data_IF_433987097906
#
_entry.id   IF_433987097906
#
_cell.length_a   1.000
_cell.length_b   1.000
_cell.length_c   1.000
_cell.angle_alpha   90.00
_cell.angle_beta   90.00
_cell.angle_gamma   90.00
#
_symmetry.space_group_name_H-M   'P 1'
#
loop_
_entity.id
_entity.type
_entity.pdbx_description
1 polymer ?
#
# COMPACT_ATOMS: atom_id res chain seq x y z
N UNK A 1 -22.97 -27.29 -14.27
CA UNK A 1 -24.08 -26.06 -13.83
C UNK A 1 -23.03 -24.85 -13.43
N UNK A 2 -23.72 -23.76 -13.99
CA UNK A 2 -23.03 -22.95 -14.30
C UNK A 2 -24.25 -21.96 -13.37
N UNK A 3 -23.50 -21.19 -12.13
CA UNK A 3 -24.79 -20.59 -11.58
C UNK A 3 -24.76 -18.96 -12.37
N UNK A 4 -26.19 -18.45 -12.41
CA UNK A 4 -26.01 -17.31 -12.89
C UNK A 4 -25.21 -16.05 -12.21
N UNK A 5 -24.75 -15.02 -13.02
CA UNK A 5 -24.39 -13.91 -12.27
C UNK A 5 -25.14 -13.67 -11.38
N UNK A 6 -24.44 -12.98 -10.16
CA UNK A 6 -25.19 -12.27 -8.99
C UNK A 6 -25.37 -10.84 -9.88
N UNK A 7 -27.12 -10.95 -9.03
CA UNK A 7 -27.75 -9.50 -9.34
C UNK A 7 -27.08 -8.35 -8.86
N UNK A 8 -27.18 -7.14 -9.61
CA UNK A 8 -26.37 -5.78 -8.64
C UNK A 8 -26.41 -6.08 -7.04
N UNK A 9 -27.98 -6.25 -6.86
CA UNK A 9 -28.36 -5.27 -5.17
C UNK A 9 -27.47 -6.96 -4.47
N UNK A 10 -27.02 -8.47 -4.76
CA UNK A 10 -26.58 -8.73 -4.49
C UNK A 10 -25.09 -8.62 -4.62
N UNK A 11 -24.48 -8.45 -5.17
CA UNK A 11 -23.46 -8.36 -5.34
C UNK A 11 -22.61 -6.71 -4.45
N UNK A 12 -23.48 -5.60 -4.55
CA UNK A 12 -23.31 -4.38 -3.40
C UNK A 12 -23.60 -5.34 -2.08
N UNK A 13 -24.56 -5.81 -1.33
CA UNK A 13 -24.44 -6.42 -0.06
C UNK A 13 -23.50 -7.10 -0.36
N UNK A 14 -22.73 -7.92 -1.01
CA UNK A 14 -21.18 -8.46 -0.91
C UNK A 14 -20.14 -7.77 -0.19
N UNK A 15 -20.14 -6.83 -1.04
CA UNK A 15 -19.23 -5.83 -1.65
C UNK A 15 -19.11 -4.60 0.02
N UNK A 16 -20.28 -4.56 0.29
CA UNK A 16 -20.55 -3.88 1.57
C UNK A 16 -20.07 -4.63 3.20
N UNK A 17 -20.40 -5.97 3.17
CA UNK A 17 -19.89 -7.05 3.92
C UNK A 17 -18.31 -6.82 4.04
N UNK A 18 -17.82 -6.96 2.82
CA UNK A 18 -16.54 -7.19 3.30
C UNK A 18 -15.79 -5.81 3.52
N UNK A 19 -16.31 -4.94 3.08
CA UNK A 19 -15.75 -3.73 3.82
C UNK A 19 -15.81 -3.37 4.90
N UNK A 20 -16.99 -3.80 5.52
CA UNK A 20 -17.05 -3.65 6.58
C UNK A 20 -16.03 -4.68 7.95
N UNK A 21 -16.04 -6.02 7.03
CA UNK A 21 -15.16 -6.65 7.57
C UNK A 21 -13.47 -6.07 7.65
N UNK A 22 -13.52 -5.10 6.66
CA UNK A 22 -11.86 -4.70 6.41
C UNK A 22 -12.14 -3.74 7.05
N UNK A 23 -12.55 -2.49 7.95
CA UNK A 23 -12.57 -1.76 8.50
C UNK A 23 -12.28 -2.17 9.76
N UNK A 24 -12.81 -3.55 10.17
CA UNK A 24 -12.10 -3.82 11.63
C UNK A 24 -10.56 -3.85 11.87
N UNK A 25 -9.85 -4.68 10.42
CA UNK A 25 -7.99 -4.89 10.44
C UNK A 25 -7.33 -3.72 9.93
N UNK A 26 -8.26 -3.07 9.12
CA UNK A 26 -7.46 -1.54 8.07
C UNK A 26 -7.42 -0.48 8.18
N UNK A 27 -6.37 0.11 8.08
CA UNK A 27 -6.75 2.04 8.48
C UNK A 27 -7.64 2.47 7.65
N UNK A 28 -8.38 3.61 8.68
CA UNK A 28 -9.59 4.36 7.97
C UNK A 28 -8.55 5.03 6.66
N UNK A 29 -7.18 5.54 6.56
CA UNK A 29 -7.44 5.94 5.13
C UNK A 29 -7.37 5.38 3.98
N UNK A 30 -7.16 3.62 4.08
CA UNK A 30 -7.31 2.54 3.03
C UNK A 30 -8.76 2.48 2.97
N UNK A 31 -9.56 2.40 4.35
CA UNK A 31 -11.23 1.66 3.87
C UNK A 31 -12.17 3.06 3.55
N UNK A 32 -11.63 4.44 3.76
CA UNK A 32 -12.57 5.17 3.30
C UNK A 32 -12.98 5.47 2.39
N UNK A 33 -11.89 5.22 1.25
CA UNK A 33 -12.30 4.42 -0.70
C UNK A 33 -12.94 4.15 -0.54
N UNK A 34 -12.95 2.80 -0.27
CA UNK A 34 -14.13 1.60 -0.27
C UNK A 34 -15.69 2.09 0.09
N UNK A 35 -15.31 2.39 1.20
CA UNK A 35 -16.43 2.61 2.30
C UNK A 35 -17.69 3.80 1.53
N UNK A 36 -16.81 4.67 0.89
CA UNK A 36 -17.23 5.90 0.00
C UNK A 36 -17.70 5.74 -1.10
N UNK A 37 -16.82 4.95 -1.82
CA UNK A 37 -17.62 4.66 -3.56
C UNK A 37 -18.84 2.79 -2.89
N UNK A 38 -19.04 2.42 -2.18
CA UNK A 38 -19.66 1.47 -1.50
C UNK A 38 -21.33 2.53 -1.88
N UNK A 39 -20.96 3.47 -0.63
CA UNK A 39 -22.26 4.65 0.00
C UNK A 39 -22.50 5.15 -1.55
N UNK A 40 -21.83 5.89 -2.29
CA UNK A 40 -21.90 6.51 -3.71
C UNK A 40 -23.33 5.19 -4.54
N UNK A 41 -22.78 3.89 -4.86
CA UNK A 41 -23.34 3.36 -5.77
C UNK A 41 -24.57 2.60 -4.80
N UNK A 42 -24.70 2.88 -3.70
CA UNK A 42 -25.77 2.35 -2.65
C UNK A 42 -27.14 3.75 -2.49
N UNK A 43 -26.14 4.77 -3.22
CA UNK A 43 -27.61 5.70 -3.18
C UNK A 43 -27.77 6.00 -4.93
N UNK A 44 -27.65 5.17 -5.19
CA UNK A 44 -27.54 5.80 -6.98
C UNK A 44 -26.95 6.52 -7.48
N UNK A 45 -26.25 7.59 -7.24
CA UNK A 45 -25.56 8.46 -7.74
C UNK A 45 -24.75 8.29 -8.51
N UNK A 46 -23.90 7.15 -8.74
CA UNK A 46 -22.98 6.34 -8.94
C UNK A 46 -23.17 6.81 -10.97
N UNK A 47 -22.56 7.18 -11.64
CA UNK A 47 -22.56 7.35 -13.08
C UNK A 47 -22.25 6.05 -13.96
N UNK A 48 -21.55 5.60 -13.32
CA UNK A 48 -21.51 3.62 -13.87
C UNK A 48 -20.94 3.13 -12.79
N UNK A 49 -21.82 2.75 -11.59
CA UNK A 49 -22.48 1.87 -11.01
C UNK A 49 -21.16 0.59 -10.58
N UNK A 50 -21.38 -0.47 -12.00
CA UNK A 50 -20.47 -1.45 -12.26
C UNK A 50 -19.23 -1.60 -12.11
N UNK A 51 -18.70 -0.83 -12.87
CA UNK A 51 -16.90 0.08 -12.93
C UNK A 51 -17.13 0.65 -11.48
N UNK A 52 -17.54 1.37 -10.60
CA UNK A 52 -16.77 1.33 -9.48
C UNK A 52 -17.00 0.38 -8.20
N UNK A 53 -17.75 -0.87 -8.66
CA UNK A 53 -18.00 -1.62 -7.95
C UNK A 53 -16.75 -2.95 -8.20
N UNK A 54 -16.47 -3.34 -9.56
CA UNK A 54 -15.00 -3.57 -10.12
C UNK A 54 -14.09 -2.94 -9.49
N UNK A 55 -13.65 -1.71 -9.45
CA UNK A 55 -12.68 -1.02 -8.75
C UNK A 55 -12.55 -1.20 -7.07
N UNK A 56 -13.81 -1.58 -5.92
CA UNK A 56 -13.85 -1.65 -4.78
C UNK A 56 -13.46 -3.47 -4.50
N UNK A 57 -13.82 -4.13 -5.40
CA UNK A 57 -13.33 -5.70 -5.45
C UNK A 57 -12.13 -5.32 -5.85
N UNK A 58 -11.38 -4.87 -6.63
CA UNK A 58 -10.24 -5.06 -7.30
C UNK A 58 -9.51 -4.32 -5.92
N UNK A 59 -9.76 -3.08 -5.70
CA UNK A 59 -9.40 -2.61 -4.32
C UNK A 59 -8.82 -3.29 -3.03
N UNK A 60 -10.04 -4.38 -2.59
CA UNK A 60 -10.00 -5.42 -1.41
C UNK A 60 -9.45 -6.10 -1.56
N UNK A 61 -8.75 -6.79 -2.91
CA UNK A 61 -8.05 -8.02 -3.43
C UNK A 61 -6.55 -7.51 -2.83
N UNK A 62 -6.77 -5.96 -3.53
CA UNK A 62 -5.09 -5.58 -2.96
C UNK A 62 -4.87 -5.26 -1.71
N UNK A 63 -5.67 -5.35 -1.15
CA UNK A 63 -5.53 -4.92 0.02
C UNK A 63 -4.81 -6.40 0.93
N UNK A 64 -6.00 -7.35 0.51
CA UNK A 64 -5.65 -8.61 0.72
C UNK A 64 -4.51 -9.41 0.65
N UNK A 65 -3.77 -8.91 -0.37
CA UNK A 65 -2.55 -9.29 -1.03
C UNK A 65 -1.15 -8.84 -0.19
N UNK A 66 -1.75 -7.12 -0.18
CA UNK A 66 -0.50 -6.53 0.80
C UNK A 66 -0.48 -6.79 1.96
N UNK A 67 -1.70 -7.52 2.38
CA UNK A 67 -1.14 -7.62 3.73
C UNK A 67 -0.35 -9.48 3.81
N UNK A 68 -0.96 -9.91 3.03
CA UNK A 68 -0.01 -11.15 3.14
C UNK A 68 1.28 -11.01 2.55
N UNK A 69 1.48 -10.36 2.16
CA UNK A 69 2.89 -10.03 1.01
C UNK A 69 3.78 -9.34 2.01
N UNK A 70 2.97 -8.42 3.17
CA UNK A 70 3.94 -8.01 4.40
C UNK A 70 4.31 -8.99 4.94
N UNK A 71 3.20 -10.04 5.67
CA UNK A 71 3.29 -10.89 6.55
C UNK A 71 4.51 -11.95 6.20
N UNK A 72 4.56 -12.27 4.58
CA UNK A 72 5.82 -13.07 4.25
C UNK A 72 6.99 -12.63 4.51
N UNK A 73 7.24 -11.18 3.73
CA UNK A 73 8.40 -10.22 3.84
C UNK A 73 8.94 -10.89 5.16
N UNK A 74 8.02 -9.89 6.53
CA UNK A 74 8.16 -10.01 7.71
C UNK A 74 8.69 -11.02 8.26
N UNK A 75 8.43 -12.37 7.98
CA UNK A 75 8.69 -13.90 8.07
C UNK A 75 10.14 -14.06 7.71
N UNK A 76 10.62 -13.66 6.44
CA UNK A 76 11.81 -13.77 5.60
C UNK A 76 12.75 -13.05 6.17
N UNK A 77 12.21 -11.81 6.82
CA UNK A 77 13.58 -11.04 7.81
C UNK A 77 13.86 -11.50 8.91
N UNK A 78 12.75 -12.20 9.41
CA UNK A 78 12.79 -12.79 10.79
C UNK A 78 13.76 -14.32 10.89
N UNK A 79 13.46 -14.85 9.83
CA UNK A 79 14.55 -16.24 9.02
C UNK A 79 15.82 -15.37 8.98
N UNK A 80 16.05 -14.35 8.73
CA UNK A 80 17.56 -13.50 8.43
C UNK A 80 18.01 -13.20 9.61
N UNK A 81 17.36 -12.77 10.62
CA UNK A 81 17.80 -12.53 12.05
C UNK A 81 18.30 -13.89 12.08
N UNK A 82 17.33 -14.70 12.94
CA UNK A 82 18.21 -16.35 13.01
C UNK A 82 19.02 -16.53 12.57
N UNK A 83 19.29 -16.65 11.16
CA UNK A 83 20.88 -16.51 10.57
C UNK A 83 21.49 -15.64 11.16
N UNK A 84 21.84 -14.88 11.53
CA UNK A 84 22.45 -13.22 11.80
C UNK A 84 22.57 -13.56 13.53
N UNK A 85 21.85 -13.96 13.91
CA UNK A 85 22.50 -14.63 15.26
C UNK A 85 23.37 -15.68 15.45
N UNK A 86 22.80 -16.73 14.56
CA UNK A 86 23.72 -17.82 14.44
C UNK A 86 25.16 -17.50 14.39
N UNK A 87 25.24 -16.87 13.35
CA UNK A 87 26.67 -16.19 12.79
C UNK A 87 27.26 -15.83 14.07
N UNK A 88 26.68 -14.74 14.41
CA UNK A 88 27.21 -13.68 15.66
C UNK A 88 27.41 -14.74 16.80
N UNK A 89 27.15 -15.78 16.95
CA UNK A 89 27.69 -17.10 17.77
C UNK A 89 29.05 -17.66 17.48
N UNK A 90 28.86 -17.81 16.07
CA UNK A 90 30.04 -18.59 15.80
C UNK A 90 31.63 -18.19 16.22
N UNK A 91 31.90 -18.41 17.13
CA UNK A 91 33.70 -17.69 17.69
C UNK A 91 34.42 -18.69 17.57
N UNK A 92 35.41 -18.01 16.45
CA UNK A 92 36.89 -18.71 15.92
C UNK A 92 37.66 -17.10 15.98
N UNK A 93 39.38 -17.01 16.74
CA UNK A 93 39.65 -15.57 16.63
C UNK A 93 39.53 -14.85 15.46
N UNK A 94 39.38 -15.93 14.39
CA UNK A 94 39.54 -14.83 13.30
C UNK A 94 38.71 -14.58 12.64
N UNK A 95 37.37 -14.42 13.23
CA UNK A 95 35.64 -13.98 12.80
C UNK A 95 34.88 -13.60 13.61
N UNK A 96 36.59 -12.70 15.04
CA UNK A 96 35.16 -11.69 15.80
C UNK A 96 35.11 -10.21 15.41
N UNK A 97 35.57 -9.95 14.14
CA UNK A 97 35.11 -8.47 13.28
C UNK A 97 33.46 -9.27 12.85
N UNK A 98 33.71 -9.95 12.07
CA UNK A 98 32.25 -10.59 11.79
C UNK A 98 30.42 -11.09 12.54
N UNK A 99 31.60 -11.19 14.07
CA UNK A 99 30.61 -11.82 14.93
C UNK A 99 30.13 -10.43 15.08
N UNK A 100 30.71 -9.15 15.18
CA UNK A 100 30.15 -8.24 16.01
C UNK A 100 29.77 -7.18 14.74
N UNK A 101 30.08 -7.18 13.88
CA UNK A 101 29.04 -6.81 12.61
C UNK A 101 27.56 -7.28 12.50
N UNK A 102 27.49 -8.77 12.18
CA UNK A 102 25.99 -9.78 12.37
C UNK A 102 25.83 -9.38 13.95
N UNK A 103 25.97 -8.90 15.19
CA UNK A 103 25.67 -8.52 16.21
C UNK A 103 24.76 -7.44 16.39
N UNK A 104 25.33 -6.45 15.78
CA UNK A 104 25.19 -5.08 15.49
C UNK A 104 23.85 -4.76 14.30
N UNK A 105 24.12 -5.21 13.82
CA UNK A 105 23.16 -5.86 12.27
C UNK A 105 21.47 -6.21 12.53
N UNK A 106 21.86 -7.78 13.78
CA UNK A 106 20.92 -8.43 14.19
C UNK A 106 20.25 -7.49 15.28
N UNK A 107 20.52 -6.73 16.15
CA UNK A 107 20.58 -5.48 16.87
C UNK A 107 19.82 -4.35 16.48
N UNK A 108 19.63 -3.77 15.68
CA UNK A 108 19.42 -2.54 14.25
C UNK A 108 18.09 -3.28 13.74
N UNK A 109 18.32 -4.53 13.48
CA UNK A 109 16.91 -5.44 12.54
C UNK A 109 15.57 -5.60 13.39
N UNK A 110 16.19 -5.82 14.65
CA UNK A 110 15.44 -6.19 15.40
C UNK A 110 14.51 -5.09 16.44
N UNK A 111 15.23 -3.99 16.54
CA UNK A 111 14.37 -2.82 16.72
C UNK A 111 13.29 -2.41 15.74
N UNK A 112 13.76 -2.91 14.40
CA UNK A 112 12.83 -1.95 13.32
C UNK A 112 11.55 -3.32 13.56
N UNK A 113 11.85 -4.30 13.82
CA UNK A 113 11.24 -5.51 13.43
C UNK A 113 9.86 -5.13 14.66
N UNK A 114 10.37 -4.60 16.02
CA UNK A 114 9.24 -4.48 17.34
C UNK A 114 8.72 -2.50 16.66
N UNK A 115 9.23 -2.13 15.99
CA UNK A 115 8.66 -0.60 15.75
C UNK A 115 7.65 -1.21 14.85
N UNK A 116 7.58 -1.98 13.47
CA UNK A 116 6.71 -3.29 12.95
C UNK A 116 5.54 -3.35 13.69
N UNK A 117 5.66 -4.15 14.88
CA UNK A 117 5.04 -4.54 15.77
C UNK A 117 3.89 -3.96 16.38
N UNK A 118 4.62 -2.71 17.32
CA UNK A 118 4.06 -1.58 17.32
C UNK A 118 3.16 -0.64 16.02
N UNK A 119 3.97 -0.57 15.08
CA UNK A 119 2.68 -0.44 14.07
C UNK A 119 1.90 -0.92 13.49
N UNK A 120 1.47 -2.00 13.95
CA UNK A 120 0.67 -3.23 14.10
C UNK A 120 -0.44 -3.08 15.17
N UNK A 121 0.30 -2.94 16.34
CA UNK A 121 -0.53 -2.77 17.29
C UNK A 121 -1.41 -1.84 17.76
N UNK A 122 -0.52 -0.83 17.80
CA UNK A 122 -1.32 0.45 18.12
C UNK A 122 -2.76 0.68 17.27
N UNK A 123 -3.33 1.44 17.60
CA UNK A 123 -4.83 1.39 17.25
C UNK A 123 -5.17 2.59 15.95
N UNK A 124 -4.30 2.96 15.32
CA UNK A 124 -3.25 3.10 14.06
C UNK A 124 -3.29 1.90 13.15
N UNK A 125 -4.41 1.00 13.21
CA UNK A 125 -4.91 0.18 11.79
C UNK A 125 -3.64 0.49 10.85
N UNK A 126 -3.13 -0.90 10.52
CA UNK A 126 -1.92 -1.44 9.91
C UNK A 126 -1.66 -0.43 8.52
N UNK A 127 -1.01 0.30 8.84
CA UNK A 127 -0.24 1.46 7.40
C UNK A 127 0.58 0.30 6.84
N UNK A 128 0.13 -0.34 5.48
CA UNK A 128 1.22 -0.94 4.72
C UNK A 128 2.52 -0.19 4.36
N UNK A 129 2.31 1.14 4.46
CA UNK A 129 3.09 1.82 3.45
C UNK A 129 4.37 2.05 4.81
N UNK A 130 4.13 2.46 5.88
CA UNK A 130 4.89 2.37 7.11
C UNK A 130 5.90 1.52 7.73
N UNK A 131 4.41 -0.03 7.68
CA UNK A 131 4.83 -1.46 8.03
C UNK A 131 6.21 -1.28 7.04
N UNK A 132 5.76 -1.38 5.24
CA UNK A 132 7.00 -1.68 4.82
C UNK A 132 8.50 -0.87 4.39
N UNK A 133 7.99 0.46 4.91
CA UNK A 133 9.78 0.87 5.22
C UNK A 133 10.38 0.16 5.95
N UNK A 134 9.59 -0.04 7.21
CA UNK A 134 10.33 -0.42 8.44
C UNK A 134 10.94 -1.72 8.33
N UNK A 135 10.27 -2.76 7.36
CA UNK A 135 10.61 -4.50 6.74
C UNK A 135 12.04 -4.26 5.79
N UNK A 136 11.98 -3.01 5.16
CA UNK A 136 12.64 -3.03 4.03
C UNK A 136 14.07 -2.67 4.82
N UNK A 137 13.83 -1.28 5.51
CA UNK A 137 15.51 -1.19 6.47
C UNK A 137 15.84 -2.19 7.42
N UNK A 138 15.15 -2.93 8.02
CA UNK A 138 15.27 -4.18 8.73
C UNK A 138 16.22 -5.29 7.69
N UNK A 139 15.56 -5.18 6.25
CA UNK A 139 15.87 -6.08 5.52
C UNK A 139 17.14 -5.69 5.01
N UNK A 140 17.75 -4.07 4.85
CA UNK A 140 18.32 -3.60 4.36
C UNK A 140 20.01 -3.95 5.11
N UNK A 141 19.76 -3.60 7.12
CA UNK A 141 20.69 -4.04 7.54
C UNK A 141 21.09 -5.35 8.02
N UNK A 142 20.42 -5.98 7.67
CA UNK A 142 20.59 -7.75 7.31
C UNK A 142 21.56 -8.33 6.40
N UNK A 143 21.13 -7.41 5.08
CA UNK A 143 21.50 -8.16 4.01
C UNK A 143 22.81 -7.92 4.14
N UNK A 144 23.62 -7.06 4.41
CA UNK A 144 25.17 -6.72 5.16
C UNK A 144 25.95 -7.82 5.39
N UNK A 145 25.54 -8.62 5.87
CA UNK A 145 25.78 -9.67 6.81
C UNK A 145 25.43 -11.03 6.44
N UNK A 146 23.73 -11.56 5.92
CA UNK A 146 23.86 -12.13 5.85
C UNK A 146 23.78 -13.07 4.01
N UNK A 147 23.86 -12.01 2.80
CA UNK A 147 23.61 -12.08 1.29
C UNK A 147 24.93 -12.92 1.17
N UNK A 148 26.12 -12.87 1.70
CA UNK A 148 27.34 -13.78 1.40
C UNK A 148 27.18 -15.15 1.67
N UNK A 149 26.00 -15.39 2.39
CA UNK A 149 25.53 -17.04 2.73
C UNK A 149 24.59 -17.13 1.84
N UNK A 150 23.99 -16.42 1.26
CA UNK A 150 22.55 -16.39 0.30
C UNK A 150 23.54 -16.87 -1.09
N UNK A 151 22.51 -18.11 -1.68
CA UNK A 151 23.20 -18.38 -3.10
C UNK A 151 22.79 -17.48 -4.32
N UNK A 152 22.73 -17.50 -5.48
CA UNK A 152 22.59 -16.73 -6.23
C UNK A 152 20.85 -16.20 -6.71
N UNK A 153 20.39 -17.74 -6.28
CA UNK A 153 19.14 -17.46 -6.79
C UNK A 153 17.97 -17.39 -5.45
N UNK A 154 18.54 -17.97 -3.63
CA UNK A 154 17.88 -17.34 -3.30
C UNK A 154 17.97 -15.48 -2.87
N UNK A 155 19.02 -14.98 -3.36
CA UNK A 155 19.26 -13.76 -3.23
C UNK A 155 18.31 -12.38 -4.55
N UNK A 156 18.41 -13.72 -5.25
CA UNK A 156 16.97 -12.90 -6.38
C UNK A 156 15.59 -13.14 -6.23
N UNK A 157 15.41 -14.47 -5.61
CA UNK A 157 14.11 -14.42 -4.81
C UNK A 157 14.08 -13.59 -3.83
N UNK A 158 14.39 -13.13 -2.80
CA UNK A 158 14.54 -11.58 -1.86
C UNK A 158 14.21 -10.62 -2.21
N UNK A 159 15.05 -10.13 -3.60
CA UNK A 159 15.06 -9.37 -4.83
C UNK A 159 13.66 -8.97 -5.16
N UNK A 160 13.01 -9.79 -5.44
CA UNK A 160 11.54 -10.05 -6.23
C UNK A 160 11.06 -10.08 -5.30
N UNK A 161 10.53 -10.86 -3.92
CA UNK A 161 9.69 -10.57 -2.75
C UNK A 161 9.82 -8.82 -2.46
N UNK A 162 10.58 -8.52 -2.44
CA UNK A 162 11.06 -6.86 -1.80
C UNK A 162 10.31 -6.38 -2.56
N UNK A 163 10.50 -6.15 -4.05
CA UNK A 163 9.80 -5.57 -4.77
C UNK A 163 8.64 -5.88 -5.14
N UNK A 164 8.25 -6.34 -5.27
CA UNK A 164 6.31 -7.32 -5.49
C UNK A 164 5.99 -6.48 -4.09
N UNK A 165 6.29 -7.07 -2.27
CA UNK A 165 5.41 -5.98 -1.46
C UNK A 165 5.41 -4.61 -1.72
N UNK A 166 6.74 -3.79 -2.44
CA UNK A 166 6.61 -2.46 -2.70
C UNK A 166 6.19 -2.30 -3.62
N UNK A 167 6.07 -2.53 -4.47
CA UNK A 167 4.77 -2.38 -5.77
C UNK A 167 3.45 -2.62 -5.37
N UNK A 168 3.02 -3.48 -4.59
CA UNK A 168 1.86 -3.79 -4.29
C UNK A 168 1.46 -2.42 -3.34
N UNK A 169 2.15 -1.99 -2.24
CA UNK A 169 2.01 -1.08 -1.41
C UNK A 169 1.60 0.21 -2.26
N UNK A 170 2.66 0.26 -3.04
CA UNK A 170 2.29 1.32 -4.31
C UNK A 170 1.12 1.75 -4.92
N UNK A 171 0.63 0.62 -5.56
CA UNK A 171 -0.82 0.28 -6.07
C UNK A 171 -1.50 0.69 -4.87
N UNK A 172 -1.40 0.44 -3.81
CA UNK A 172 -2.80 1.14 -2.71
C UNK A 172 -2.92 2.15 -2.24
N UNK A 173 -1.85 3.14 -2.56
CA UNK A 173 -2.07 4.24 -2.67
C UNK A 173 -2.39 5.19 -3.43
N UNK A 174 -1.99 4.58 -4.91
CA UNK A 174 -2.35 5.18 -6.00
C UNK A 174 -3.70 4.67 -6.55
N UNK A 175 -3.81 3.47 -5.83
CA UNK A 175 -5.85 2.79 -6.28
C UNK A 175 -6.91 3.73 -5.57
N UNK A 176 -6.30 4.35 -4.08
CA UNK A 176 -7.22 4.30 -2.95
C UNK A 176 -7.34 6.29 -3.76
N UNK A 177 -6.28 6.85 -4.12
CA UNK A 177 -6.71 8.01 -4.67
C UNK A 177 -7.77 8.17 -6.13
N UNK A 178 -7.21 7.43 -7.00
CA UNK A 178 -8.44 6.90 -7.48
C UNK A 178 -10.06 6.73 -7.33
N UNK A 179 -9.95 5.65 -6.48
CA UNK A 179 -11.61 5.78 -5.73
C UNK A 179 -12.39 7.03 -5.44
N UNK A 180 -10.74 7.66 -4.73
CA UNK A 180 -11.66 8.98 -4.25
C UNK A 180 -12.21 9.64 -4.86
N UNK A 181 -11.25 9.89 -6.45
CA UNK A 181 -11.40 10.65 -7.64
C UNK A 181 -12.77 10.71 -7.91
N UNK A 182 -13.04 9.07 -8.24
CA UNK A 182 -13.80 8.58 -8.70
C UNK A 182 -15.60 9.16 -8.00
N UNK A 183 -15.31 8.85 -6.80
CA UNK A 183 -16.55 9.15 -6.07
C UNK A 183 -16.30 10.62 -5.70
N UNK A 184 -15.63 12.17 -5.10
CA UNK A 184 -15.57 12.97 -5.24
C UNK A 184 -15.28 13.95 -6.53
N UNK A 185 -15.07 13.81 -7.48
CA UNK A 185 -14.41 14.13 -8.69
C UNK A 185 -13.75 15.65 -8.16
N UNK A 186 -14.05 16.61 -8.66
CA UNK A 186 -13.21 18.00 -8.66
C UNK A 186 -12.93 18.35 -7.53
N UNK A 187 -13.28 17.60 -5.98
CA UNK A 187 -13.00 17.64 -4.74
C UNK A 187 -11.73 17.38 -4.14
N UNK A 188 -11.64 16.05 -4.99
CA UNK A 188 -9.88 15.80 -5.13
C UNK A 188 -9.20 16.79 -6.16
N UNK A 189 -8.42 17.40 -5.72
CA UNK A 189 -7.73 17.82 -6.89
C UNK A 189 -7.12 17.28 -8.01
N UNK A 190 -6.42 17.57 -9.23
CA UNK A 190 -5.63 17.40 -10.18
C UNK A 190 -4.57 16.74 -9.96
N UNK A 191 -3.66 17.53 -8.64
CA UNK A 191 -2.67 17.21 -8.25
C UNK A 191 -1.80 15.49 -7.79
N UNK A 192 -3.11 15.29 -6.87
CA UNK A 192 -2.70 13.89 -6.40
C UNK A 192 -3.28 12.66 -7.65
N UNK A 193 -4.60 12.89 -7.90
CA UNK A 193 -4.92 12.17 -9.34
C UNK A 193 -3.73 11.91 -10.24
N UNK A 194 -2.76 13.09 -11.10
CA UNK A 194 -1.81 12.52 -11.52
C UNK A 194 -0.82 12.27 -11.09
N UNK A 195 -0.50 12.33 -9.97
CA UNK A 195 0.38 11.54 -8.97
C UNK A 195 0.45 10.52 -8.89
N UNK A 196 -1.22 9.84 -9.24
CA UNK A 196 -1.22 7.80 -8.80
C UNK A 196 -1.07 7.57 -9.87
N UNK A 197 -1.68 7.97 -11.04
CA UNK A 197 -1.32 7.53 -12.78
C UNK A 197 -0.38 7.47 -12.91
N UNK A 198 0.67 8.70 -12.83
CA UNK A 198 2.27 8.83 -12.94
C UNK A 198 2.59 7.32 -12.00
N UNK A 199 2.09 7.48 -11.04
CA UNK A 199 2.62 6.37 -10.35
C UNK A 199 2.29 4.21 -10.79
N UNK A 200 1.47 4.42 -11.08
CA UNK A 200 0.90 3.21 -11.95
C UNK A 200 1.36 3.03 -13.40
N UNK A 201 2.05 4.35 -13.75
CA UNK A 201 2.43 3.86 -15.07
C UNK A 201 3.95 3.67 -14.81
N UNK A 202 4.50 3.92 -13.73
CA UNK A 202 5.99 4.00 -13.66
C UNK A 202 6.25 2.08 -13.37
N UNK A 203 5.23 2.37 -12.24
CA UNK A 203 5.30 0.72 -11.66
C UNK A 203 5.12 0.10 -12.95
N UNK A 204 4.13 -0.43 -13.51
CA UNK A 204 4.08 -1.11 -14.77
C UNK A 204 5.55 -1.27 -15.48
N UNK A 205 6.47 -0.37 -15.68
CA UNK A 205 7.73 -0.17 -16.21
C UNK A 205 8.70 -0.93 -15.62
N UNK A 206 8.70 -0.52 -14.16
CA UNK A 206 9.30 -1.22 -13.43
C UNK A 206 9.08 -2.92 -13.14
N UNK A 207 7.92 -3.42 -12.96
CA UNK A 207 7.76 -4.89 -13.29
C UNK A 207 8.21 -5.31 -14.64
N UNK A 208 8.13 -4.50 -15.95
CA UNK A 208 8.65 -5.54 -16.98
C UNK A 208 10.54 -5.11 -16.91
N UNK A 209 11.12 -4.50 -15.92
CA UNK A 209 12.11 -4.18 -15.86
C UNK A 209 12.99 -5.77 -14.62
N UNK A 210 12.33 -6.07 -13.42
CA UNK A 210 12.52 -6.55 -12.48
C UNK A 210 13.00 -7.98 -12.78
N UNK A 211 12.56 -8.78 -13.82
CA UNK A 211 13.72 -10.13 -14.35
C UNK A 211 14.65 -9.84 -14.21
N UNK A 212 15.46 -9.01 -15.33
CA UNK A 212 16.82 -8.07 -15.67
C UNK A 212 17.75 -7.36 -14.51
N UNK A 213 16.89 -6.34 -14.16
CA UNK A 213 17.42 -5.24 -12.62
C UNK A 213 16.49 -5.35 -11.39
N UNK A 214 15.89 -6.44 -10.81
CA UNK A 214 15.24 -6.52 -9.85
C UNK A 214 15.75 -5.26 -8.44
N UNK A 215 16.78 -4.86 -8.45
CA UNK A 215 16.97 -3.85 -7.59
C UNK A 215 16.92 -2.89 -8.00
N UNK A 216 17.00 -2.52 -9.16
CA UNK A 216 16.69 -0.93 -9.58
C UNK A 216 14.88 -0.56 -9.70
N UNK A 217 14.74 -2.18 -10.35
CA UNK A 217 13.12 -2.24 -9.91
C UNK A 217 12.35 -1.92 -8.54
N UNK A 218 13.25 -2.58 -7.36
CA UNK A 218 12.96 -1.96 -6.24
C UNK A 218 12.97 -0.70 -5.73
N UNK A 219 14.08 0.03 -6.10
CA UNK A 219 14.33 1.40 -6.02
C UNK A 219 12.96 2.17 -6.48
N UNK A 220 12.90 1.78 -7.49
CA UNK A 220 11.70 2.97 -8.28
C UNK A 220 9.86 1.85 -7.60
N UNK A 221 9.91 0.89 -7.20
CA UNK A 221 8.38 0.46 -6.05
C UNK A 221 8.60 1.62 -4.86
N UNK A 222 9.96 1.68 -4.60
CA UNK A 222 10.10 2.23 -2.95
C UNK A 222 9.82 3.61 -3.18
N UNK A 223 10.24 4.57 -4.32
CA UNK A 223 9.69 5.66 -4.76
C UNK A 223 8.54 5.80 -4.75
N UNK A 224 7.84 5.31 -5.99
CA UNK A 224 6.96 5.33 -5.65
C UNK A 224 5.58 4.58 -4.64
N UNK A 225 5.95 4.07 -3.81
CA UNK A 225 5.34 4.26 -2.91
C UNK A 225 5.25 5.11 -1.63
N UNK A 226 6.32 5.61 -1.78
CA UNK A 226 6.36 7.05 -1.60
C UNK A 226 5.78 8.47 -1.52
N UNK A 227 5.60 7.69 -2.82
CA UNK A 227 4.68 9.49 -3.75
C UNK A 227 3.16 8.95 -3.89
N UNK A 228 3.02 7.52 -3.83
CA UNK A 228 1.34 6.99 -3.64
C UNK A 228 1.02 7.36 -2.36
N UNK A 229 1.86 7.15 -0.95
CA UNK A 229 1.61 7.43 0.44
C UNK A 229 1.14 9.20 0.37
N UNK A 230 2.21 10.06 -0.33
CA UNK A 230 2.16 11.40 -0.68
C UNK A 230 0.70 11.64 -1.21
N UNK A 231 0.42 11.24 -2.39
CA UNK A 231 -0.72 11.76 -2.91
C UNK A 231 -2.14 11.74 -2.29
N UNK A 232 -2.34 9.99 -1.82
CA UNK A 232 -3.35 9.92 -0.37
C UNK A 232 -3.81 11.19 0.81
N UNK A 233 -2.40 11.33 1.18
CA UNK A 233 -2.50 12.04 1.94
C UNK A 233 -2.78 13.81 1.51
N UNK A 234 -2.61 14.02 0.65
CA UNK A 234 -3.19 14.86 0.03
C UNK A 234 -4.43 15.08 -0.68
N UNK A 235 -4.87 13.78 -1.15
CA UNK A 235 -6.08 13.56 -1.39
C UNK A 235 -6.93 13.45 0.04
N UNK A 236 -6.75 13.23 1.12
CA UNK A 236 -7.58 12.79 2.23
C UNK A 236 -7.62 14.62 2.63
N UNK A 237 -6.32 15.21 2.47
CA UNK A 237 -6.74 16.96 3.27
C UNK A 237 -7.55 17.46 2.48
N UNK A 238 -7.44 17.33 1.09
CA UNK A 238 -8.52 17.70 0.02
C UNK A 238 -9.89 17.34 -0.03
N UNK A 239 -10.43 16.32 0.91
CA UNK A 239 -11.60 15.82 1.27
C UNK A 239 -12.19 16.50 2.69
N UNK A 240 -11.16 16.61 3.64
CA UNK A 240 -11.45 17.03 5.59
C UNK A 240 -10.88 18.76 5.60
N UNK A 241 -10.75 19.10 4.29
CA UNK A 241 -10.80 20.50 3.83
C UNK A 241 -12.40 21.30 3.93
N UNK A 242 -12.25 22.52 4.24
CA UNK A 242 -13.39 22.98 4.20
C UNK A 242 -14.00 22.86 2.97
N UNK A 243 -15.51 22.59 2.44
CA UNK A 243 -15.54 22.85 0.90
C UNK A 243 -15.97 24.21 0.47
N UNK A 244 -15.82 24.69 -0.76
CA UNK A 244 -15.86 26.11 -1.57
C UNK A 244 -17.64 26.47 -1.39
N UNK A 245 -17.32 27.19 -0.21
CA UNK A 245 -18.68 28.40 0.00
C UNK A 245 -19.38 27.86 -1.55
N UNK A 246 -20.74 27.40 -1.60
CA UNK A 246 -21.54 27.38 -2.68
C UNK A 246 -22.05 28.54 -2.69
N UNK A 247 -21.78 29.21 -4.13
CA UNK A 247 -21.51 30.78 -4.65
C UNK A 247 -23.01 30.67 -4.63
N UNK A 248 -23.78 31.90 -4.04
CA UNK A 248 -24.87 32.00 -4.21
C UNK A 248 -25.52 31.74 -5.61
N UNK A 249 -26.53 30.85 -5.80
CA UNK A 249 -27.42 30.58 -6.93
C UNK A 249 -28.24 32.01 -7.41
N UNK A 250 -27.80 31.34 -9.15
CA UNK A 250 -28.68 33.04 -9.50
C UNK A 250 -30.28 32.86 -9.25
N UNK A 251 -30.64 34.12 -8.44
CA UNK A 251 -31.85 33.77 -8.30
C UNK A 251 -32.53 34.12 -9.79
N UNK A 252 -33.46 33.32 -10.10
CA UNK A 252 -34.58 33.25 -11.87
C UNK A 252 -34.84 34.64 -11.45
N UNK A 253 -34.47 35.95 -12.27
CA UNK A 253 -35.82 36.72 -12.83
C UNK A 253 -36.15 37.76 -12.10
N UNK A 254 -35.13 39.11 -12.37
CA UNK A 254 -35.43 39.94 -12.47
C UNK A 254 -35.75 41.14 -13.74
N UNK A 255 -36.84 40.83 -14.93
CA UNK A 255 -36.96 41.68 -15.75
C UNK A 255 -36.49 43.34 -15.56
N UNK A 256 -35.52 43.92 -16.20
CA UNK A 256 -36.02 45.31 -16.28
C UNK A 256 -36.91 46.16 -16.98
N UNK A 257 -37.44 47.00 -16.48
CA UNK A 257 -38.51 47.44 -17.14
C UNK A 257 -38.17 48.46 -17.62
N UNK A 258 -38.09 48.64 -18.80
CA UNK A 258 -37.72 49.66 -19.67
C UNK A 258 -39.26 50.08 -21.05
#
# INVERSE_FOLDING_TARGET
>A
MILPPASHPERLHRVRAEVSALAGSTPERQVRPLREAVELVAAGDASDADALLDAVEAFALLLTRAEAQLSGLERSVRDDLERAASLASLRTASQLASAADAATAGAAARSLLLDADEARAAGARHDPAAILVLLLDADAALDTVVAGYRGPRAQAERQLLLFEAARTVALLGADAVHLLGAVHGERVTDAPRILAEETRAQLSGAARRAAGDPLGALELARAAAERARTALDEALVDLDGVPPARGPSPIPGSSPAA
#
